data_IF_967407004676
#
_entry.id   IF_967407004676
#
_cell.length_a   1.000
_cell.length_b   1.000
_cell.length_c   1.000
_cell.angle_alpha   90.00
_cell.angle_beta   90.00
_cell.angle_gamma   90.00
#
_symmetry.space_group_name_H-M   'P 1'
#
loop_
_entity.id
_entity.type
_entity.pdbx_description
1 polymer ?
#
# COMPACT_ATOMS: atom_id res chain seq x y z
N UNK A 1 -32.16 52.11 -16.33
CA UNK A 1 -32.00 51.95 -17.84
C UNK A 1 -31.39 51.62 -18.08
N UNK A 2 -30.92 49.86 -18.79
CA UNK A 2 -32.29 48.75 -18.82
C UNK A 2 -31.42 47.74 -17.78
N UNK A 3 -32.04 46.99 -17.49
CA UNK A 3 -31.79 45.84 -16.40
C UNK A 3 -31.58 45.10 -17.94
N UNK A 4 -30.90 43.77 -18.05
CA UNK A 4 -30.54 42.55 -19.00
C UNK A 4 -31.20 41.83 -17.89
N UNK A 5 -31.95 41.14 -17.59
CA UNK A 5 -32.69 39.95 -17.34
C UNK A 5 -31.91 38.98 -18.14
N UNK A 6 -30.74 38.20 -17.73
CA UNK A 6 -30.48 36.78 -18.64
C UNK A 6 -30.93 35.39 -17.33
N UNK A 7 -32.21 35.17 -17.38
CA UNK A 7 -32.89 34.01 -17.24
C UNK A 7 -32.29 32.59 -17.78
N UNK A 8 -31.30 32.44 -17.79
CA UNK A 8 -31.30 30.77 -17.92
C UNK A 8 -32.80 29.75 -17.69
N UNK A 9 -33.39 29.36 -18.80
CA UNK A 9 -34.09 28.41 -18.34
C UNK A 9 -33.54 27.15 -18.78
N UNK A 10 -33.06 26.70 -17.17
CA UNK A 10 -32.60 25.17 -17.52
C UNK A 10 -33.66 24.32 -17.86
N UNK A 11 -33.55 23.70 -19.18
CA UNK A 11 -34.62 22.93 -19.48
C UNK A 11 -34.21 21.54 -18.71
N UNK A 12 -35.14 20.86 -17.92
CA UNK A 12 -35.19 19.81 -17.00
C UNK A 12 -35.75 18.53 -18.47
N UNK A 13 -34.58 17.65 -18.72
CA UNK A 13 -34.75 17.07 -19.77
C UNK A 13 -35.83 16.03 -18.68
N UNK A 14 -36.96 15.64 -19.23
CA UNK A 14 -37.93 15.20 -18.41
C UNK A 14 -37.97 13.61 -18.76
N UNK A 15 -37.37 12.71 -18.37
CA UNK A 15 -37.31 11.86 -18.03
C UNK A 15 -38.21 10.66 -18.54
N UNK A 16 -38.19 9.99 -19.64
CA UNK A 16 -39.86 9.62 -20.42
C UNK A 16 -40.04 8.28 -19.25
N UNK A 17 -40.79 8.06 -18.38
CA UNK A 17 -41.25 7.00 -17.81
C UNK A 17 -42.01 6.00 -18.44
N UNK A 18 -41.46 4.89 -18.44
CA UNK A 18 -41.73 3.94 -19.30
C UNK A 18 -43.25 3.02 -18.26
N UNK A 19 -44.28 3.37 -18.27
CA UNK A 19 -45.20 2.49 -17.32
C UNK A 19 -45.65 1.52 -18.03
N UNK A 20 -45.26 0.46 -17.94
CA UNK A 20 -46.69 -1.32 -18.24
C UNK A 20 -47.50 -1.31 -17.17
N UNK A 21 -48.94 -1.33 -17.81
CA UNK A 21 -50.14 -1.66 -17.40
C UNK A 21 -50.23 -2.83 -17.18
N UNK A 22 -50.09 -3.98 -16.18
CA UNK A 22 -50.97 -4.77 -16.18
C UNK A 22 -52.31 -5.48 -16.06
N UNK A 23 -52.88 -6.14 -16.75
CA UNK A 23 -54.38 -6.56 -16.87
C UNK A 23 -55.16 -7.06 -15.10
N UNK A 24 -54.37 -6.85 -14.23
CA UNK A 24 -55.15 -7.00 -12.71
C UNK A 24 -54.97 -5.54 -12.32
N UNK A 25 -54.60 -4.55 -12.71
CA UNK A 25 -55.14 -3.03 -12.57
C UNK A 25 -53.47 -2.59 -11.88
N UNK A 26 -52.71 -3.53 -12.04
CA UNK A 26 -51.25 -3.30 -11.01
C UNK A 26 -50.24 -2.89 -11.98
N UNK A 27 -49.46 -1.33 -11.81
CA UNK A 27 -48.57 -0.57 -12.67
C UNK A 27 -46.82 -0.96 -12.57
N UNK A 28 -46.09 -1.51 -13.24
CA UNK A 28 -44.85 -1.67 -12.94
C UNK A 28 -44.26 -0.17 -13.98
N UNK A 29 -43.64 0.54 -12.78
CA UNK A 29 -42.77 1.76 -13.43
C UNK A 29 -41.41 1.23 -13.46
N UNK A 30 -40.81 0.82 -14.88
CA UNK A 30 -39.55 0.90 -14.85
C UNK A 30 -39.04 2.08 -15.00
N UNK A 31 -37.67 2.37 -13.39
CA UNK A 31 -37.01 3.12 -13.78
C UNK A 31 -36.45 3.03 -14.59
N UNK A 32 -35.46 3.85 -15.58
CA UNK A 32 -34.71 3.92 -16.54
C UNK A 32 -33.56 3.74 -15.57
N UNK A 33 -32.75 2.59 -15.22
CA UNK A 33 -31.45 3.00 -14.18
C UNK A 33 -31.18 3.56 -15.46
N UNK A 34 -29.84 4.74 -14.74
CA UNK A 34 -29.08 5.34 -14.94
C UNK A 34 -28.08 4.17 -16.27
N UNK A 35 -28.03 4.18 -17.57
CA UNK A 35 -26.50 3.61 -18.09
C UNK A 35 -25.65 3.25 -17.42
N UNK A 36 -25.60 1.75 -16.85
CA UNK A 36 -23.99 1.71 -16.23
C UNK A 36 -23.03 2.54 -16.22
N UNK A 37 -23.28 3.31 -15.64
CA UNK A 37 -21.44 4.33 -15.95
C UNK A 37 -20.51 3.37 -16.01
N UNK A 38 -19.91 2.84 -17.08
CA UNK A 38 -18.85 1.87 -17.31
C UNK A 38 -17.91 1.91 -15.63
N UNK A 39 -18.55 0.74 -15.30
CA UNK A 39 -17.51 0.17 -13.75
C UNK A 39 -16.18 0.76 -14.04
N UNK A 40 -15.58 1.85 -13.54
CA UNK A 40 -14.72 1.79 -14.10
C UNK A 40 -13.50 1.14 -13.51
N UNK A 41 -12.62 0.33 -14.42
CA UNK A 41 -11.90 -0.72 -14.12
C UNK A 41 -11.43 -1.11 -12.82
N UNK A 42 -11.43 -1.73 -11.58
CA UNK A 42 -11.07 -1.45 -10.42
C UNK A 42 -9.75 -0.42 -10.30
N UNK A 43 -8.83 -0.94 -11.65
CA UNK A 43 -7.07 -0.54 -11.60
C UNK A 43 -7.25 1.47 -12.44
N UNK A 44 -8.37 1.68 -12.93
CA UNK A 44 -8.56 2.85 -13.71
C UNK A 44 -7.83 3.77 -13.04
N UNK A 45 -7.00 4.74 -13.76
CA UNK A 45 -6.94 5.74 -13.32
C UNK A 45 -7.29 6.81 -13.10
N UNK A 46 -7.99 6.83 -12.42
CA UNK A 46 -9.21 8.05 -11.80
C UNK A 46 -9.28 9.44 -12.27
N UNK A 47 -7.26 9.77 -12.34
CA UNK A 47 -6.95 11.07 -12.43
C UNK A 47 -7.05 11.34 -14.18
N UNK A 48 -7.21 10.69 -15.01
CA UNK A 48 -7.28 10.58 -16.01
C UNK A 48 -9.07 11.42 -16.86
N UNK A 49 -9.75 10.70 -16.06
CA UNK A 49 -10.88 11.58 -16.63
C UNK A 49 -11.11 12.90 -15.58
N UNK A 50 -10.44 13.43 -15.07
CA UNK A 50 -10.51 14.77 -14.31
C UNK A 50 -10.42 16.27 -15.26
N UNK A 51 -11.01 16.74 -15.17
CA UNK A 51 -10.97 17.80 -16.12
C UNK A 51 -9.62 18.52 -15.98
N UNK A 52 -8.67 19.27 -15.91
CA UNK A 52 -7.44 19.79 -15.83
C UNK A 52 -7.11 20.37 -14.96
N UNK A 53 -8.36 21.33 -14.85
CA UNK A 53 -8.15 22.49 -13.23
C UNK A 53 -8.30 21.90 -12.24
N UNK A 54 -9.45 20.81 -12.15
CA UNK A 54 -9.79 19.62 -11.10
C UNK A 54 -8.50 19.43 -10.88
N UNK A 55 -7.67 18.25 -11.64
CA UNK A 55 -6.21 17.30 -11.40
C UNK A 55 -5.11 18.66 -11.06
N UNK A 56 -4.91 19.63 -11.37
CA UNK A 56 -3.83 21.07 -10.55
C UNK A 56 -4.21 20.62 -9.65
N UNK A 57 -5.60 20.81 -8.90
CA UNK A 57 -5.96 21.44 -7.49
C UNK A 57 -5.50 20.10 -6.97
N UNK A 58 -6.03 19.28 -7.27
CA UNK A 58 -5.96 18.16 -6.04
C UNK A 58 -4.07 17.64 -6.43
N UNK A 59 -3.59 17.62 -7.46
CA UNK A 59 -1.87 17.75 -7.70
C UNK A 59 -1.30 18.26 -6.55
N UNK A 60 -1.49 19.85 -6.51
CA UNK A 60 -1.05 21.04 -5.75
C UNK A 60 -1.54 20.71 -4.56
N UNK A 61 -2.61 20.48 -3.86
CA UNK A 61 -3.26 19.94 -2.25
C UNK A 61 -2.60 18.54 -1.88
N UNK A 62 -2.27 17.36 -2.38
CA UNK A 62 -1.48 16.15 -2.83
C UNK A 62 -0.08 16.69 -2.26
N UNK A 63 0.31 17.26 -3.26
CA UNK A 63 2.32 18.11 -2.21
C UNK A 63 2.21 18.74 -1.47
N UNK A 64 1.21 19.63 -1.07
CA UNK A 64 0.92 20.25 0.26
C UNK A 64 1.04 19.15 1.42
N UNK A 65 0.38 18.26 1.48
CA UNK A 65 0.11 16.99 2.29
C UNK A 65 1.10 16.77 2.22
N UNK A 66 2.03 16.15 1.31
CA UNK A 66 3.50 15.43 1.53
C UNK A 66 4.29 16.21 2.09
N UNK A 67 4.41 17.44 2.15
CA UNK A 67 5.53 17.95 2.54
C UNK A 67 4.92 18.32 4.23
N UNK A 68 3.71 18.58 4.67
CA UNK A 68 2.99 18.91 5.70
C UNK A 68 3.52 17.16 6.60
N UNK A 69 3.09 16.01 6.08
CA UNK A 69 3.67 14.97 6.85
C UNK A 69 4.91 14.46 6.81
N UNK A 70 5.78 15.23 5.40
CA UNK A 70 7.34 15.06 6.08
C UNK A 70 8.11 15.68 7.07
N UNK A 71 7.35 17.26 7.23
CA UNK A 71 7.97 17.79 8.26
C UNK A 71 7.31 17.52 10.05
N UNK A 72 6.16 16.68 9.42
CA UNK A 72 5.70 16.28 11.11
C UNK A 72 6.27 14.75 11.34
N UNK A 73 6.85 14.59 10.54
CA UNK A 73 8.12 13.36 11.00
C UNK A 73 9.95 13.19 11.43
N UNK A 74 10.12 15.10 10.52
CA UNK A 74 11.36 15.03 10.81
C UNK A 74 11.94 14.45 12.48
N UNK A 75 12.11 14.67 13.59
CA UNK A 75 12.04 14.01 14.00
C UNK A 75 12.71 12.48 14.39
N UNK A 76 11.78 12.02 14.02
CA UNK A 76 12.05 10.11 13.57
C UNK A 76 12.91 9.91 12.42
N UNK A 77 12.72 10.83 11.34
CA UNK A 77 13.73 10.70 9.94
C UNK A 77 15.41 10.68 10.77
N UNK A 78 15.59 11.92 11.68
CA UNK A 78 16.79 12.38 12.29
C UNK A 78 17.38 10.81 12.96
N UNK A 79 16.77 10.56 13.62
CA UNK A 79 16.61 9.48 14.62
C UNK A 79 16.98 8.46 13.63
N UNK A 80 16.21 7.92 12.75
CA UNK A 80 16.53 6.87 11.46
C UNK A 80 18.01 7.17 10.97
N UNK A 81 18.17 8.19 10.27
CA UNK A 81 19.45 8.75 10.17
C UNK A 81 20.69 8.52 11.16
N UNK A 82 20.76 9.10 12.04
CA UNK A 82 21.53 8.45 13.00
C UNK A 82 21.43 7.13 13.66
N UNK A 83 21.05 5.90 13.88
CA UNK A 83 20.78 4.81 13.37
C UNK A 83 21.18 4.18 12.08
N UNK A 84 21.13 4.60 11.14
CA UNK A 84 22.35 4.25 10.27
C UNK A 84 23.48 4.47 10.08
N UNK A 85 23.85 5.80 10.32
CA UNK A 85 25.28 5.73 10.38
C UNK A 85 26.27 5.48 11.67
N UNK A 86 25.03 5.08 12.65
CA UNK A 86 26.13 4.28 13.67
C UNK A 86 26.20 2.56 13.29
N UNK A 87 25.30 1.65 12.42
CA UNK A 87 25.61 1.02 11.72
C UNK A 87 27.29 0.73 11.20
N UNK A 88 28.02 1.46 10.97
CA UNK A 88 29.31 1.38 10.45
C UNK A 88 29.07 0.68 9.15
N UNK A 89 28.63 1.06 8.59
CA UNK A 89 28.27 0.46 7.11
C UNK A 89 28.69 1.17 6.14
N UNK A 90 28.08 2.83 6.57
CA UNK A 90 28.40 3.70 5.45
C UNK A 90 30.13 4.85 5.47
N UNK A 91 30.31 5.46 4.26
CA UNK A 91 31.37 6.20 4.61
C UNK A 91 31.43 7.64 5.95
N UNK A 92 29.81 7.86 6.32
CA UNK A 92 30.15 8.85 7.43
C UNK A 92 29.60 8.10 8.84
N UNK A 93 30.49 6.90 8.98
CA UNK A 93 30.82 6.32 10.48
C UNK A 93 31.29 6.95 11.30
N UNK A 94 30.50 6.70 12.52
CA UNK A 94 31.12 7.86 13.58
C UNK A 94 32.19 7.39 14.17
N UNK A 95 33.81 7.28 13.13
CA UNK A 95 34.77 7.14 13.65
C UNK A 95 35.57 8.13 13.92
N UNK A 96 35.38 8.96 14.39
CA UNK A 96 36.09 10.25 14.15
C UNK A 96 37.39 10.49 15.22
N UNK A 97 38.29 9.89 15.18
CA UNK A 97 39.69 10.18 15.67
C UNK A 97 39.74 11.70 16.49
N UNK A 98 39.74 11.29 17.82
CA UNK A 98 39.44 12.98 18.65
C UNK A 98 41.19 13.05 19.00
N UNK A 99 42.24 12.30 18.44
CA UNK A 99 43.41 13.13 18.95
C UNK A 99 44.05 12.07 17.35
N UNK A 100 45.28 12.67 16.85
CA UNK A 100 46.46 11.96 15.99
C UNK A 100 46.77 10.92 16.72
N UNK A 101 46.36 9.25 15.82
CA UNK A 101 47.11 7.94 16.27
C UNK A 101 45.83 7.50 16.75
N UNK A 102 44.47 7.62 17.65
CA UNK A 102 43.57 6.97 17.75
C UNK A 102 42.90 6.31 16.67
N UNK A 103 42.40 4.68 17.22
CA UNK A 103 41.84 4.16 16.56
C UNK A 103 40.07 4.37 15.67
N UNK A 104 40.27 4.52 14.53
CA UNK A 104 38.96 4.85 13.84
C UNK A 104 37.81 3.58 14.06
N UNK A 105 38.38 2.30 14.54
CA UNK A 105 37.57 1.20 14.41
C UNK A 105 36.18 1.19 15.29
N UNK A 106 35.29 1.13 14.56
CA UNK A 106 33.79 0.93 15.08
C UNK A 106 33.26 -0.42 15.18
N UNK A 107 32.81 -0.39 16.39
CA UNK A 107 32.55 -1.89 16.69
C UNK A 107 30.83 -1.96 16.14
N UNK A 108 30.40 -2.66 15.10
CA UNK A 108 29.00 -2.93 14.51
C UNK A 108 28.19 -3.49 14.90
N UNK A 109 27.89 -3.20 16.74
CA UNK A 109 27.14 -4.11 17.68
C UNK A 109 25.74 -3.78 16.94
N UNK A 110 25.16 -2.73 16.09
CA UNK A 110 23.81 -2.33 15.51
C UNK A 110 23.65 -3.31 14.22
N UNK A 111 24.37 -3.21 13.72
CA UNK A 111 24.38 -4.24 12.71
C UNK A 111 24.06 -5.64 13.20
N UNK A 112 24.82 -6.15 13.68
CA UNK A 112 25.39 -7.56 14.27
C UNK A 112 23.29 -7.91 15.00
N UNK A 113 23.03 -7.05 15.87
CA UNK A 113 21.74 -6.50 16.17
C UNK A 113 20.49 -7.00 15.08
N UNK A 114 20.74 -6.19 14.47
CA UNK A 114 19.46 -6.07 13.02
C UNK A 114 19.50 -7.20 12.09
N UNK A 115 21.11 -7.97 12.18
CA UNK A 115 21.33 -9.39 11.09
C UNK A 115 20.49 -10.68 12.19
N UNK A 116 20.92 -10.59 13.23
CA UNK A 116 20.51 -11.75 14.89
C UNK A 116 19.14 -11.60 14.23
N UNK A 117 18.42 -10.68 14.80
CA UNK A 117 16.92 -10.74 14.45
C UNK A 117 16.17 -10.82 13.41
N UNK A 118 16.85 -10.42 12.11
CA UNK A 118 16.68 -10.71 10.64
C UNK A 118 16.27 -12.74 10.39
N UNK A 119 17.83 -13.03 10.75
CA UNK A 119 17.74 -14.63 10.86
C UNK A 119 17.14 -15.74 11.71
N UNK A 120 16.68 -15.05 12.82
CA UNK A 120 15.41 -15.71 14.10
C UNK A 120 14.55 -15.81 13.43
N UNK A 121 13.99 -14.66 13.36
CA UNK A 121 12.17 -14.46 12.48
C UNK A 121 12.25 -14.26 10.80
N UNK A 122 13.44 -14.63 10.52
CA UNK A 122 13.57 -15.25 8.97
C UNK A 122 12.93 -16.71 9.08
N UNK A 123 13.77 -17.55 9.68
CA UNK A 123 13.07 -18.98 9.99
C UNK A 123 11.59 -19.12 10.54
N UNK A 124 10.91 -17.73 11.24
CA UNK A 124 9.72 -18.42 11.98
C UNK A 124 9.20 -18.14 10.46
N UNK A 125 8.85 -16.70 10.32
CA UNK A 125 7.89 -16.43 9.33
C UNK A 125 8.22 -17.27 7.90
N UNK A 126 9.31 -17.57 7.40
CA UNK A 126 9.58 -18.70 6.33
C UNK A 126 10.04 -19.93 6.53
N UNK A 127 9.36 -20.99 7.33
CA UNK A 127 9.87 -21.82 7.45
C UNK A 127 10.25 -22.52 6.32
N UNK A 128 10.46 -24.03 6.18
CA UNK A 128 10.88 -25.04 4.78
C UNK A 128 9.66 -25.31 4.62
N UNK A 129 8.87 -25.68 5.44
CA UNK A 129 7.36 -26.20 4.36
C UNK A 129 6.82 -24.94 3.81
N UNK A 130 7.16 -23.99 3.65
CA UNK A 130 5.70 -22.76 3.48
C UNK A 130 5.72 -21.98 4.40
N UNK A 131 5.43 -20.07 3.51
CA UNK A 131 5.16 -19.21 5.07
C UNK A 131 3.16 -19.60 5.33
N UNK A 132 2.67 -20.29 4.18
CA UNK A 132 1.04 -20.42 4.57
C UNK A 132 0.56 -21.45 4.91
N UNK A 133 -0.01 -21.06 6.24
CA UNK A 133 -0.97 -22.27 7.21
C UNK A 133 -2.35 -22.08 6.53
N UNK A 134 -3.07 -23.20 6.32
CA UNK A 134 -4.75 -23.54 6.18
C UNK A 134 -5.43 -23.01 8.18
N UNK A 135 -6.14 -22.15 7.60
CA UNK A 135 -7.33 -22.18 9.03
C UNK A 135 -8.46 -22.45 8.50
N UNK A 136 -9.64 -23.18 8.54
CA UNK A 136 -11.04 -23.62 8.23
C UNK A 136 -11.75 -22.47 9.19
N UNK A 137 -12.83 -21.76 9.32
CA UNK A 137 -13.66 -21.37 9.93
C UNK A 137 -15.09 -21.68 9.87
N UNK A 138 -15.27 -21.91 11.08
CA UNK A 138 -16.95 -22.31 10.97
C UNK A 138 -16.84 -24.03 11.57
N UNK A 139 -18.08 -24.52 10.69
CA UNK A 139 -17.69 -26.08 10.56
C UNK A 139 -16.88 -26.78 9.85
N UNK A 140 -16.62 -27.36 9.91
CA UNK A 140 -14.79 -28.49 9.46
C UNK A 140 -16.17 -29.48 8.67
N UNK A 141 -15.96 -29.19 7.28
CA UNK A 141 -16.42 -30.37 6.18
C UNK A 141 -15.61 -31.24 5.54
N UNK A 142 -15.31 -31.88 4.86
CA UNK A 142 -14.65 -32.80 3.99
C UNK A 142 -13.73 -32.16 3.02
N UNK A 143 -15.18 -31.49 2.17
CA UNK A 143 -15.34 -30.64 1.07
C UNK A 143 -14.07 -29.26 1.48
N UNK A 144 -14.15 -28.47 2.51
CA UNK A 144 -13.73 -27.40 3.32
C UNK A 144 -11.90 -27.49 3.12
N UNK A 145 -12.02 -29.02 3.54
CA UNK A 145 -10.50 -29.55 4.03
C UNK A 145 -9.61 -29.83 2.87
N UNK A 146 -10.03 -30.72 1.90
CA UNK A 146 -9.45 -30.47 0.55
C UNK A 146 -9.68 -29.22 -0.28
N UNK A 147 -10.09 -28.12 -0.46
CA UNK A 147 -10.06 -27.06 -1.02
C UNK A 147 -9.02 -25.97 0.08
N UNK A 148 -8.95 -26.01 1.50
CA UNK A 148 -7.98 -25.66 1.98
C UNK A 148 -6.39 -26.23 1.76
N UNK A 149 -6.74 -27.23 1.68
CA UNK A 149 -4.92 -27.64 1.43
C UNK A 149 -4.78 -27.48 0.03
N UNK A 150 -5.55 -27.42 -0.62
CA UNK A 150 -5.20 -26.94 -2.44
C UNK A 150 -4.53 -25.67 -2.36
N UNK A 151 -5.81 -24.39 -2.01
CA UNK A 151 -5.31 -23.22 -1.83
C UNK A 151 -3.86 -23.09 -1.05
N UNK A 152 -3.91 -23.52 -0.03
CA UNK A 152 -2.50 -23.95 1.19
C UNK A 152 -1.41 -24.16 0.42
N UNK A 153 -1.31 -25.32 -0.56
CA UNK A 153 -0.33 -25.79 -1.69
C UNK A 153 -0.20 -24.55 -2.91
N UNK A 154 -1.16 -24.03 -3.40
CA UNK A 154 -1.50 -23.02 -4.33
C UNK A 154 -0.14 -22.28 -3.94
N UNK A 155 -0.62 -21.22 -2.76
CA UNK A 155 0.10 -20.11 -2.22
C UNK A 155 1.21 -20.37 -1.64
N UNK A 156 2.14 -21.95 -1.27
CA UNK A 156 3.10 -21.42 -1.29
C UNK A 156 3.87 -22.00 -2.47
N UNK A 157 3.66 -22.57 -3.28
CA UNK A 157 4.28 -22.63 -4.71
C UNK A 157 4.28 -21.19 -5.49
N UNK A 158 3.49 -20.10 -4.67
CA UNK A 158 3.25 -19.10 -5.44
C UNK A 158 4.25 -18.29 -4.92
N UNK A 159 4.51 -17.68 -3.13
CA UNK A 159 5.18 -17.56 -2.83
C UNK A 159 6.55 -17.96 -2.90
N UNK A 160 7.12 -19.11 -2.77
CA UNK A 160 8.71 -19.70 -3.13
C UNK A 160 8.75 -19.90 -4.16
N UNK A 161 7.85 -20.15 -5.62
CA UNK A 161 8.77 -20.20 -7.20
C UNK A 161 8.58 -19.93 -7.85
N UNK A 162 6.83 -19.03 -7.93
CA UNK A 162 6.55 -17.90 -8.97
C UNK A 162 6.92 -16.82 -8.79
N UNK A 163 7.10 -16.29 -7.32
CA UNK A 163 7.39 -14.85 -6.73
C UNK A 163 8.91 -15.13 -6.25
N UNK A 164 10.02 -15.47 -6.80
CA UNK A 164 11.25 -15.63 -6.61
C UNK A 164 12.20 -14.62 -5.74
N UNK A 165 11.81 -12.93 -6.07
CA UNK A 165 11.76 -12.23 -5.29
C UNK A 165 11.35 -12.04 -3.99
N UNK A 166 10.57 -12.60 -3.96
CA UNK A 166 9.65 -12.61 -2.10
C UNK A 166 10.52 -12.46 -1.00
N UNK A 167 11.19 -14.02 -1.09
CA UNK A 167 12.08 -13.99 -0.04
C UNK A 167 13.28 -13.07 0.22
N UNK A 168 13.87 -12.59 -1.13
CA UNK A 168 15.20 -11.38 -0.77
C UNK A 168 14.39 -10.33 -0.45
N UNK A 169 13.32 -9.90 -0.65
CA UNK A 169 12.97 -8.58 -0.60
C UNK A 169 12.07 -8.86 1.20
N UNK A 170 11.69 -9.70 1.32
CA UNK A 170 11.40 -10.49 2.87
C UNK A 170 12.62 -10.09 3.99
N UNK A 171 13.59 -10.84 3.32
CA UNK A 171 15.07 -10.69 3.94
C UNK A 171 15.65 -9.02 4.37
N UNK A 172 15.53 -8.24 2.86
CA UNK A 172 15.79 -6.81 3.24
C UNK A 172 15.24 -6.39 3.79
N UNK A 173 13.37 -6.35 4.42
CA UNK A 173 12.66 -5.83 4.92
C UNK A 173 12.57 -6.33 6.73
N UNK A 174 13.15 -7.51 7.10
CA UNK A 174 13.31 -8.31 8.04
C UNK A 174 14.45 -7.26 8.63
N UNK A 175 15.65 -7.10 8.26
CA UNK A 175 16.58 -6.49 8.54
C UNK A 175 16.85 -5.24 8.87
N UNK A 176 15.88 -4.16 7.85
CA UNK A 176 15.52 -3.24 8.61
C UNK A 176 14.70 -2.81 9.54
N UNK A 177 13.60 -3.74 9.66
CA UNK A 177 12.52 -3.38 10.92
C UNK A 177 13.07 -2.95 12.50
N UNK A 178 14.38 -3.94 12.07
CA UNK A 178 14.89 -3.06 14.06
C UNK A 178 15.52 -1.80 14.00
N UNK A 179 15.97 -1.26 12.98
CA UNK A 179 16.15 -0.06 12.71
C UNK A 179 15.26 0.89 12.59
N UNK A 180 14.53 0.99 11.55
CA UNK A 180 13.27 1.74 10.83
C UNK A 180 11.79 1.23 12.11
N UNK A 181 11.63 0.50 12.80
CA UNK A 181 10.47 -0.06 13.17
C UNK A 181 9.32 -0.41 12.42
N UNK A 182 8.76 0.20 11.27
CA UNK A 182 7.89 0.19 10.43
C UNK A 182 8.44 -0.28 8.90
N UNK A 183 8.57 -1.14 8.37
CA UNK A 183 9.10 -1.14 6.93
C UNK A 183 7.32 -2.30 6.45
N UNK A 184 7.35 -2.14 4.69
CA UNK A 184 6.43 -2.53 3.94
C UNK A 184 6.85 -3.16 2.41
N UNK A 185 6.10 -3.82 2.29
CA UNK A 185 6.10 -4.56 1.05
C UNK A 185 5.42 -4.57 -0.07
N UNK A 186 5.59 -4.05 -1.05
CA UNK A 186 4.19 -3.88 -1.80
C UNK A 186 4.00 -4.95 -2.48
N UNK A 187 2.93 -5.58 -2.90
CA UNK A 187 2.48 -6.39 -3.55
C UNK A 187 1.46 -6.21 -4.73
N UNK A 188 2.53 -6.46 -6.12
CA UNK A 188 1.59 -5.34 -7.38
C UNK A 188 1.56 -7.05 -7.92
N UNK A 189 0.65 -6.73 -9.43
CA UNK A 189 1.00 -7.23 -10.49
C UNK A 189 1.78 -6.90 -11.52
N UNK A 190 2.78 -7.62 -11.79
CA UNK A 190 3.43 -7.17 -13.21
C UNK A 190 3.15 -7.87 -14.70
N UNK A 191 2.92 -6.71 -15.17
CA UNK A 191 1.81 -7.83 -16.40
C UNK A 191 3.01 -8.15 -17.61
N UNK A 192 4.13 -7.48 -17.49
CA UNK A 192 5.05 -7.94 -18.53
C UNK A 192 5.43 -9.00 -17.98
N UNK A 193 5.48 -9.98 -16.72
CA UNK A 193 6.01 -11.06 -16.09
C UNK A 193 4.41 -11.80 -15.92
N UNK A 194 3.69 -11.59 -16.20
CA UNK A 194 2.22 -11.91 -15.63
C UNK A 194 2.06 -12.56 -14.60
N UNK A 195 2.37 -12.28 -13.55
CA UNK A 195 2.85 -12.59 -12.38
C UNK A 195 2.59 -11.59 -11.23
N UNK A 196 2.45 -12.09 -10.05
CA UNK A 196 2.26 -11.27 -8.87
C UNK A 196 3.74 -11.02 -8.50
N UNK A 197 4.20 -9.80 -8.36
CA UNK A 197 5.75 -9.35 -7.51
C UNK A 197 5.54 -8.37 -6.13
N UNK A 198 6.46 -9.01 -5.46
CA UNK A 198 6.65 -8.46 -4.38
C UNK A 198 8.13 -7.50 -4.24
N UNK A 199 7.58 -6.17 -3.60
CA UNK A 199 8.85 -5.12 -3.79
C UNK A 199 9.10 -4.50 -2.58
N UNK A 200 10.19 -4.53 -1.59
CA UNK A 200 10.64 -3.96 -0.68
C UNK A 200 10.63 -2.71 -1.02
N UNK A 201 9.63 -2.02 0.20
CA UNK A 201 9.78 0.12 0.01
C UNK A 201 10.08 0.02 1.79
N UNK A 202 11.07 0.77 2.06
CA UNK A 202 11.85 1.64 3.14
C UNK A 202 10.83 3.16 3.78
N UNK A 203 10.72 2.54 4.70
CA UNK A 203 9.99 3.82 5.28
C UNK A 203 9.63 4.95 4.93
N UNK A 204 11.12 5.28 4.23
CA UNK A 204 11.19 6.35 4.37
C UNK A 204 10.54 7.41 2.80
N UNK A 205 10.40 6.12 1.65
CA UNK A 205 9.29 6.17 0.74
C UNK A 205 7.91 6.30 1.02
N UNK A 206 7.50 6.20 2.43
CA UNK A 206 5.99 5.80 2.63
C UNK A 206 5.58 7.14 3.42
N UNK A 207 5.14 7.80 2.82
CA UNK A 207 4.26 8.94 3.47
C UNK A 207 2.87 8.67 4.44
N UNK A 208 3.00 8.89 5.15
CA UNK A 208 0.97 8.70 6.16
C UNK A 208 1.04 10.33 7.01
N UNK A 209 -0.12 10.44 7.05
CA UNK A 209 -0.53 11.14 8.38
C UNK A 209 0.32 11.18 9.27
N UNK A 210 0.61 11.96 10.31
CA UNK A 210 1.11 11.82 11.24
C UNK A 210 0.25 11.40 12.59
N UNK A 211 -1.06 11.82 11.98
CA UNK A 211 -2.39 11.68 13.11
C UNK A 211 -2.98 10.01 13.24
N UNK A 212 -2.62 9.33 12.16
CA UNK A 212 -2.90 8.13 11.49
C UNK A 212 -2.46 7.54 12.93
N UNK A 213 -3.96 6.40 13.74
CA UNK A 213 -3.24 5.71 14.77
C UNK A 213 -2.69 3.99 13.75
N UNK A 214 -3.21 3.60 12.56
CA UNK A 214 -2.38 2.41 12.06
C UNK A 214 -2.82 3.00 10.16
N UNK A 215 -1.69 1.79 9.48
CA UNK A 215 -2.04 1.71 8.39
C UNK A 215 -3.57 1.79 7.44
N UNK A 216 -4.14 0.98 8.32
CA UNK A 216 -5.59 1.06 7.63
C UNK A 216 -6.59 2.03 7.66
N UNK A 217 -6.13 2.98 8.83
CA UNK A 217 -6.95 4.11 9.17
C UNK A 217 -6.54 5.41 8.77
N UNK A 218 -5.12 5.16 8.12
CA UNK A 218 -4.65 6.49 7.28
C UNK A 218 -5.73 7.25 6.35
N UNK A 219 -5.56 8.45 6.33
CA UNK A 219 -6.62 8.87 4.96
C UNK A 219 -6.14 8.96 3.40
N UNK A 220 -4.42 9.03 3.77
CA UNK A 220 -3.77 9.25 2.85
C UNK A 220 -2.36 8.36 3.52
N UNK A 221 -2.34 7.62 2.26
CA UNK A 221 -0.94 6.68 1.76
C UNK A 221 -0.17 6.52 0.57
N UNK A 222 0.95 7.90 0.68
CA UNK A 222 1.68 8.00 -0.44
C UNK A 222 3.31 7.51 -0.65
#
# INVERSE_FOLDING_TARGET
MEDEDLGQEVEMEQDELEVEENDDGSAIVTLDQPEEAEKAEFYSNLAEDMPTFDRMTVSSQLLEFIERDKEARSLRDKQYEEGLRRTGLGDDAPGGANFQGASKVVHPMLTEACVDFSSRVGKEILPANGPVKEQIPGEITIEKLEKAKRVKSFMNWQLTHQMTEFRPEMEQLLTQVPLGGAQYLKLIWDEQKNRPTALFIPIDDVYLPYSATSFYSAERKT
#
